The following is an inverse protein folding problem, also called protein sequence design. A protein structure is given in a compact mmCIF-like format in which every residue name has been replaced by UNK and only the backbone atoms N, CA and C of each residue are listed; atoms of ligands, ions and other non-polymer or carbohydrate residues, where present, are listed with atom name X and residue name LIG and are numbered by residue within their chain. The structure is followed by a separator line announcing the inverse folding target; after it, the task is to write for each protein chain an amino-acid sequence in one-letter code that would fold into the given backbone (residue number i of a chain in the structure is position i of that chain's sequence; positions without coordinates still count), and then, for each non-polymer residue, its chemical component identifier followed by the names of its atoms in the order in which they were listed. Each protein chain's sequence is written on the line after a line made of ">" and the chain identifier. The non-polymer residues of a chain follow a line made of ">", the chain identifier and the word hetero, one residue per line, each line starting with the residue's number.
data_IF_984683238713
#
_entry.id   IF_984683238713
#
_cell.length_a   1.000
_cell.length_b   1.000
_cell.length_c   1.000
_cell.angle_alpha   90.00
_cell.angle_beta   90.00
_cell.angle_gamma   90.00
#
_symmetry.space_group_name_H-M   'P 1'
#
loop_
_entity.id
_entity.type
_entity.pdbx_description
1 polymer ?
#
# COMPACT_ATOMS: atom_id res chain seq x y z
N UNK A 1 -22.21 4.05 23.22
CA UNK A 1 -22.67 3.11 24.96
C UNK A 1 -21.91 2.00 24.13
N UNK A 2 -20.94 2.21 24.64
CA UNK A 2 -20.49 0.27 25.13
C UNK A 2 -20.12 -0.47 26.02
N UNK A 3 -21.42 -0.22 26.49
CA UNK A 3 -21.70 -0.89 28.03
C UNK A 3 -22.75 -2.28 27.30
N UNK A 4 -22.15 -3.51 28.06
CA UNK A 4 -22.45 -4.75 28.19
C UNK A 4 -23.77 -5.21 27.37
N UNK A 5 -24.42 -4.82 26.35
CA UNK A 5 -25.82 -5.44 26.15
C UNK A 5 -25.93 -5.35 24.53
N UNK A 6 -25.04 -5.11 23.57
CA UNK A 6 -25.04 -5.07 22.07
C UNK A 6 -24.63 -6.68 21.62
N UNK A 7 -25.23 -7.73 21.92
CA UNK A 7 -25.67 -8.67 20.95
C UNK A 7 -24.31 -9.75 20.91
N UNK A 8 -23.58 -9.76 22.31
CA UNK A 8 -22.25 -10.99 22.15
C UNK A 8 -22.73 -11.89 22.31
N UNK A 9 -22.57 -12.70 20.80
CA UNK A 9 -22.89 -14.01 20.35
C UNK A 9 -21.90 -14.48 19.76
N UNK A 10 -21.64 -15.90 19.50
CA UNK A 10 -20.30 -16.73 19.02
C UNK A 10 -20.09 -16.00 17.38
N UNK A 11 -19.11 -15.45 16.77
CA UNK A 11 -18.90 -15.00 15.76
C UNK A 11 -18.31 -13.41 15.75
N UNK A 12 -18.97 -12.77 16.59
CA UNK A 12 -18.75 -11.25 16.96
C UNK A 12 -16.99 -11.62 17.14
N UNK A 13 -16.88 -10.01 16.80
CA UNK A 13 -15.55 -9.35 16.94
C UNK A 13 -15.04 -9.39 18.19
N UNK A 14 -14.44 -10.17 19.22
CA UNK A 14 -13.49 -10.09 20.66
C UNK A 14 -13.08 -8.62 20.69
N UNK A 15 -13.18 -7.49 21.67
CA UNK A 15 -12.50 -7.14 21.78
C UNK A 15 -11.78 -7.16 23.24
N UNK A 16 -10.55 -6.33 23.62
CA UNK A 16 -9.61 -6.59 24.73
C UNK A 16 -9.65 -5.70 25.75
N UNK A 17 -10.45 -6.20 26.87
CA UNK A 17 -10.08 -5.56 28.03
C UNK A 17 -9.01 -4.93 28.26
N UNK A 18 -8.63 -3.71 28.40
CA UNK A 18 -7.08 -3.30 28.39
C UNK A 18 -6.85 -2.73 30.14
N UNK A 19 -8.16 -2.55 30.44
CA UNK A 19 -8.45 -2.27 32.06
C UNK A 19 -8.17 -3.23 33.39
N UNK A 20 -8.89 -4.60 32.26
CA UNK A 20 -9.30 -5.80 33.18
C UNK A 20 -10.49 -5.19 33.96
N UNK A 21 -11.08 -4.34 33.95
CA UNK A 21 -12.49 -4.18 34.72
C UNK A 21 -13.56 -5.07 34.31
N UNK A 22 -14.04 -5.99 33.44
CA UNK A 22 -14.84 -6.96 33.03
C UNK A 22 -15.61 -6.58 31.95
N UNK A 23 -15.68 -4.94 31.45
CA UNK A 23 -16.37 -4.13 30.28
C UNK A 23 -15.75 -3.53 29.41
N UNK A 24 -15.79 -4.08 28.37
CA UNK A 24 -15.65 -3.01 27.51
C UNK A 24 -16.28 -1.47 27.17
N UNK A 25 -15.45 -0.73 27.10
CA UNK A 25 -15.93 1.12 27.16
C UNK A 25 -14.95 1.57 26.39
N UNK A 26 -15.29 2.98 26.83
CA UNK A 26 -14.15 4.27 25.86
C UNK A 26 -12.24 4.09 26.00
N UNK A 27 -12.26 3.59 27.53
CA UNK A 27 -11.92 3.61 28.24
C UNK A 27 -10.75 2.28 27.68
N UNK A 28 -11.23 1.28 27.27
CA UNK A 28 -10.30 0.14 26.61
C UNK A 28 -9.71 0.53 25.20
N UNK A 29 -10.34 2.07 24.63
CA UNK A 29 -9.32 2.12 23.57
C UNK A 29 -7.93 2.75 23.58
N UNK A 30 -6.87 2.34 22.80
CA UNK A 30 -5.50 2.11 22.61
C UNK A 30 -5.06 2.77 21.66
N UNK A 31 -3.95 2.84 21.65
CA UNK A 31 -2.90 3.31 19.90
C UNK A 31 -2.86 1.82 19.51
N UNK A 32 -3.24 1.43 18.06
CA UNK A 32 -3.26 0.38 17.68
C UNK A 32 -2.58 0.16 16.52
N UNK A 33 -1.81 1.33 16.07
CA UNK A 33 -0.58 1.81 15.00
C UNK A 33 -0.26 2.76 14.89
N UNK A 34 1.07 3.22 13.59
CA UNK A 34 1.17 4.10 13.64
C UNK A 34 1.24 4.86 12.13
N UNK A 35 1.06 5.89 11.42
CA UNK A 35 1.28 6.30 10.12
C UNK A 35 2.33 6.28 9.48
N UNK A 36 3.28 7.00 10.61
CA UNK A 36 4.36 7.48 10.14
C UNK A 36 5.33 6.50 10.19
N UNK A 37 6.45 6.72 8.97
CA UNK A 37 7.72 5.70 9.10
C UNK A 37 8.77 5.85 10.42
N UNK A 38 9.59 5.22 10.58
CA UNK A 38 10.54 5.24 11.39
C UNK A 38 11.47 5.36 10.73
N UNK A 39 11.56 4.77 9.51
CA UNK A 39 12.48 5.40 8.17
C UNK A 39 12.34 5.78 6.69
N UNK A 40 12.65 6.48 6.19
CA UNK A 40 12.56 6.42 4.81
C UNK A 40 13.23 6.86 4.43
N UNK A 41 13.34 7.20 3.17
CA UNK A 41 14.36 7.41 1.96
C UNK A 41 14.59 6.87 0.24
N UNK A 42 15.59 6.87 -0.19
CA UNK A 42 15.80 6.90 -1.67
C UNK A 42 17.53 7.00 -2.27
N UNK A 43 17.66 5.72 -2.56
CA UNK A 43 18.88 5.93 -3.00
C UNK A 43 19.39 5.63 -4.50
N UNK A 44 19.57 6.87 -5.20
CA UNK A 44 19.87 6.79 -6.85
C UNK A 44 21.48 6.60 -7.18
N UNK A 45 21.51 5.67 -8.16
CA UNK A 45 22.63 5.62 -8.61
C UNK A 45 22.91 5.58 -10.32
N UNK A 46 24.28 6.46 -10.50
CA UNK A 46 23.88 6.34 -12.13
C UNK A 46 25.66 5.75 -12.47
N UNK A 47 25.59 5.26 -13.60
CA UNK A 47 26.69 4.22 -13.89
C UNK A 47 26.95 4.52 -15.50
N UNK A 48 27.67 5.43 -16.32
CA UNK A 48 28.33 5.38 -17.57
C UNK A 48 29.75 4.66 -18.15
N UNK A 49 29.32 3.51 -18.80
CA UNK A 49 30.64 2.71 -19.59
C UNK A 49 30.49 2.96 -20.79
N UNK A 50 31.17 3.29 -21.87
CA UNK A 50 31.95 3.25 -23.34
C UNK A 50 30.41 4.21 -24.05
N UNK A 51 29.35 5.01 -23.61
CA UNK A 51 27.94 5.64 -24.66
C UNK A 51 27.10 4.64 -23.95
N UNK A 52 27.10 3.85 -22.85
CA UNK A 52 25.89 3.28 -21.82
C UNK A 52 25.87 4.07 -20.93
N UNK A 53 24.56 4.40 -20.60
CA UNK A 53 24.35 4.93 -19.07
C UNK A 53 23.13 4.45 -18.63
N UNK A 54 23.11 4.20 -17.08
CA UNK A 54 22.18 3.11 -16.44
C UNK A 54 21.80 4.57 -15.04
N UNK A 55 21.06 4.39 -14.78
CA UNK A 55 20.78 5.29 -13.90
C UNK A 55 19.14 4.00 -13.03
N UNK A 56 19.53 4.01 -11.93
CA UNK A 56 18.26 3.26 -11.52
C UNK A 56 17.97 4.27 -10.25
N UNK A 57 17.01 4.47 -9.13
CA UNK A 57 16.14 5.10 -7.65
C UNK A 57 15.40 3.86 -7.28
N UNK A 58 15.82 3.57 -5.81
CA UNK A 58 15.13 2.63 -5.35
C UNK A 58 14.81 3.56 -3.99
N UNK A 59 13.31 3.61 -3.44
CA UNK A 59 12.48 4.47 -2.41
C UNK A 59 12.10 3.50 -1.61
N UNK A 60 12.44 3.64 -0.27
CA UNK A 60 11.88 2.95 0.72
C UNK A 60 11.22 3.74 1.37
N UNK A 61 9.97 2.97 2.76
CA UNK A 61 9.67 3.32 3.96
C UNK A 61 9.92 2.34 5.02
N UNK A 62 9.86 2.25 5.96
CA UNK A 62 9.92 1.31 7.16
C UNK A 62 9.58 1.58 8.69
N UNK A 63 8.58 0.40 8.61
CA UNK A 63 7.62 0.50 10.10
C UNK A 63 6.91 1.70 10.41
N UNK A 64 6.18 2.00 9.25
CA UNK A 64 4.56 2.75 8.65
C UNK A 64 3.27 1.53 9.20
N UNK A 65 1.92 1.87 9.42
CA UNK A 65 0.99 1.07 9.46
C UNK A 65 0.37 1.79 8.21
N UNK A 66 -0.64 1.17 7.94
CA UNK A 66 -1.58 0.95 7.18
C UNK A 66 -2.78 0.71 7.67
N UNK A 67 -4.31 1.74 7.66
CA UNK A 67 -5.32 1.59 7.84
C UNK A 67 -5.97 1.18 6.33
N UNK A 68 -6.15 -0.50 6.65
CA UNK A 68 -6.67 -1.21 5.07
C UNK A 68 -8.46 -0.81 5.13
N UNK A 69 -9.06 0.24 5.30
CA UNK A 69 -10.50 0.74 5.10
C UNK A 69 -11.24 -0.16 3.97
N UNK A 70 -10.55 0.00 2.74
CA UNK A 70 -11.16 -1.00 1.83
C UNK A 70 -11.19 -2.61 1.76
N UNK A 71 -9.72 -3.20 2.62
CA UNK A 71 -10.80 -4.41 2.99
C UNK A 71 -11.45 -4.52 4.15
N UNK A 72 -11.57 -3.94 5.21
CA UNK A 72 -12.87 -3.19 6.29
C UNK A 72 -13.98 -3.47 5.30
N UNK A 73 -14.39 -2.87 4.57
CA UNK A 73 -15.69 -2.40 4.00
C UNK A 73 -15.90 -3.75 2.67
N UNK A 74 -14.51 -4.17 2.24
CA UNK A 74 -14.78 -5.51 1.48
C UNK A 74 -15.12 -7.04 1.84
N UNK A 75 -15.07 -7.07 3.88
CA UNK A 75 -15.37 -8.05 4.21
C UNK A 75 -16.28 -7.78 5.36
N UNK A 76 -16.88 -6.52 5.14
CA UNK A 76 -18.04 -6.51 6.34
C UNK A 76 -19.39 -6.53 5.31
N UNK A 77 -19.95 -7.07 5.55
CA UNK A 77 -21.01 -7.90 5.03
C UNK A 77 -22.49 -7.26 4.90
N UNK A 78 -22.58 -6.08 5.50
CA UNK A 78 -24.03 -5.41 5.88
C UNK A 78 -24.85 -4.68 4.71
N UNK A 79 -24.24 -4.96 3.10
CA UNK A 79 -24.27 -4.27 2.28
C UNK A 79 -24.68 -5.40 1.65
N UNK A 80 -25.77 -5.84 1.17
CA UNK A 80 -26.21 -6.86 -0.10
C UNK A 80 -25.83 -6.59 -1.76
N UNK A 81 -25.21 -5.47 -1.57
CA UNK A 81 -25.06 -4.74 -2.81
C UNK A 81 -23.54 -4.40 -3.48
N UNK A 82 -22.80 -4.87 -2.48
CA UNK A 82 -21.28 -5.05 -2.59
C UNK A 82 -20.85 -6.58 -2.69
N UNK A 83 -19.69 -6.21 -3.40
CA UNK A 83 -18.59 -7.47 -4.01
C UNK A 83 -17.71 -7.73 -2.56
N UNK A 84 -17.96 -8.90 -1.84
CA UNK A 84 -16.71 -9.04 -0.81
C UNK A 84 -15.42 -9.62 -1.22
N UNK A 85 -14.32 -9.82 -0.19
CA UNK A 85 -13.29 -10.50 -0.54
C UNK A 85 -13.63 -12.23 -0.53
N UNK A 86 -12.81 -13.00 -1.11
CA UNK A 86 -12.86 -14.26 -1.00
C UNK A 86 -12.96 -14.97 0.59
N UNK A 87 -11.90 -14.03 1.21
CA UNK A 87 -12.18 -14.46 2.79
C UNK A 87 -13.23 -14.91 3.67
N UNK A 88 -14.21 -13.84 3.01
CA UNK A 88 -15.68 -14.02 3.55
C UNK A 88 -16.37 -14.90 3.37
N UNK A 89 -16.29 -16.40 2.51
CA UNK A 89 -16.43 -17.07 2.48
C UNK A 89 -15.94 -18.09 3.62
N UNK A 90 -14.83 -18.25 4.28
CA UNK A 90 -14.65 -18.86 5.57
C UNK A 90 -15.29 -18.10 6.77
N UNK A 91 -16.15 -17.04 6.46
CA UNK A 91 -16.71 -16.44 7.91
C UNK A 91 -17.23 -17.60 8.93
N UNK A 92 -17.25 -17.17 10.18
CA UNK A 92 -17.62 -18.04 11.16
C UNK A 92 -19.09 -18.09 10.82
N UNK A 93 -19.93 -19.48 10.84
CA UNK A 93 -20.66 -19.88 11.25
C UNK A 93 -21.01 -21.37 12.50
N UNK A 94 -22.36 -21.33 12.35
CA UNK A 94 -22.70 -22.37 13.51
C UNK A 94 -22.02 -23.94 12.77
N UNK A 95 -22.01 -23.72 11.67
CA UNK A 95 -21.25 -25.27 11.25
C UNK A 95 -19.89 -24.99 10.32
N UNK A 96 -19.68 -23.96 10.41
CA UNK A 96 -18.02 -23.22 10.05
C UNK A 96 -17.90 -23.04 11.54
N UNK A 97 -16.66 -23.00 12.67
CA UNK A 97 -16.33 -22.23 13.58
C UNK A 97 -14.91 -21.43 13.24
N UNK A 98 -14.74 -20.01 12.68
CA UNK A 98 -14.10 -19.57 12.32
C UNK A 98 -13.18 -18.63 13.36
N UNK A 99 -11.96 -18.52 13.83
CA UNK A 99 -11.32 -17.73 14.42
C UNK A 99 -10.98 -16.80 14.48
N UNK A 100 -11.04 -16.33 12.56
CA UNK A 100 -10.04 -15.76 11.45
C UNK A 100 -11.51 -14.66 11.09
N UNK A 101 -12.29 -15.19 10.46
CA UNK A 101 -13.66 -14.24 10.32
C UNK A 101 -14.63 -14.09 10.71
N UNK A 102 -14.79 -13.07 11.60
CA UNK A 102 -16.46 -12.95 12.16
C UNK A 102 -17.60 -12.99 10.90
N UNK A 103 -18.84 -13.48 12.17
CA UNK A 103 -19.60 -13.60 11.44
C UNK A 103 -20.64 -12.60 10.55
N UNK A 104 -21.33 -12.93 9.54
CA UNK A 104 -21.66 -11.78 8.87
C UNK A 104 -22.19 -10.64 9.54
N UNK A 105 -22.83 -10.25 10.52
CA UNK A 105 -22.91 -9.60 11.49
C UNK A 105 -22.22 -9.50 12.81
N UNK A 106 -21.05 -9.98 12.24
CA UNK A 106 -20.08 -9.83 14.09
C UNK A 106 -19.18 -8.88 14.28
N UNK A 107 -19.32 -7.42 13.31
CA UNK A 107 -18.68 -6.09 13.36
C UNK A 107 -19.76 -5.42 13.85
N UNK A 108 -19.85 -4.99 14.92
CA UNK A 108 -21.02 -4.55 15.94
C UNK A 108 -20.93 -2.67 15.83
N UNK A 109 -19.62 -2.34 15.58
CA UNK A 109 -19.80 -0.88 15.40
C UNK A 109 -18.88 0.06 13.89
N UNK A 110 -18.65 0.80 13.83
CA UNK A 110 -18.07 1.65 12.51
C UNK A 110 -16.51 1.67 13.55
N UNK A 111 -16.03 0.89 14.48
CA UNK A 111 -14.45 1.04 15.29
C UNK A 111 -13.73 0.49 14.14
N UNK A 112 -12.32 1.28 14.35
CA UNK A 112 -11.28 1.14 13.93
C UNK A 112 -10.71 -0.43 14.70
N UNK A 113 -10.37 -1.43 13.54
CA UNK A 113 -10.47 -2.37 14.31
C UNK A 113 -8.66 -2.69 13.82
N UNK A 114 -8.05 -3.33 14.74
CA UNK A 114 -6.79 -3.83 14.50
C UNK A 114 -6.24 -4.73 13.87
N UNK A 115 -7.17 -5.71 12.93
CA UNK A 115 -7.22 -6.74 12.05
C UNK A 115 -6.84 -5.49 11.40
N UNK A 116 -7.27 -4.73 10.63
CA UNK A 116 -7.25 -3.81 9.45
C UNK A 116 -6.00 -2.76 9.17
N UNK A 117 -4.89 -3.08 10.26
CA UNK A 117 -3.74 -2.16 10.66
C UNK A 117 -2.76 -3.09 10.03
N UNK A 118 -1.84 -2.91 8.75
CA UNK A 118 -1.41 -3.26 8.33
C UNK A 118 -0.04 -3.28 8.12
N UNK A 119 1.17 -3.99 7.82
CA UNK A 119 2.98 -3.53 7.64
C UNK A 119 2.75 -2.55 6.51
N UNK A 120 2.73 -0.86 6.53
CA UNK A 120 3.00 -0.29 5.43
C UNK A 120 4.02 0.16 4.97
N UNK A 121 4.96 -1.13 5.35
CA UNK A 121 6.74 -0.95 4.66
C UNK A 121 6.76 -1.32 3.17
N UNK A 122 7.74 -1.02 2.42
CA UNK A 122 8.32 -1.61 1.13
C UNK A 122 9.34 -0.84 0.81
N UNK A 123 9.55 -1.29 -0.46
CA UNK A 123 10.79 -1.12 -1.46
C UNK A 123 10.86 -1.08 -2.60
N UNK A 124 10.59 -0.08 -3.12
CA UNK A 124 10.41 0.39 -4.92
C UNK A 124 11.48 0.41 -5.64
N UNK A 125 11.54 -0.05 -6.90
CA UNK A 125 12.05 0.68 -8.00
C UNK A 125 11.13 1.56 -8.63
N UNK A 126 11.12 2.78 -8.28
CA UNK A 126 10.46 4.27 -8.73
C UNK A 126 10.95 4.55 -10.12
N UNK A 127 12.38 4.66 -10.30
CA UNK A 127 13.08 4.68 -11.98
C UNK A 127 14.00 4.25 -12.25
N UNK A 128 14.03 3.62 -13.50
CA UNK A 128 15.21 2.90 -14.03
C UNK A 128 15.42 3.47 -15.31
N UNK A 129 16.48 4.14 -15.71
CA UNK A 129 16.76 4.66 -17.24
C UNK A 129 18.01 3.71 -17.90
N UNK A 130 17.86 3.07 -19.00
CA UNK A 130 19.05 2.60 -19.84
C UNK A 130 19.15 3.81 -20.80
N UNK A 131 20.28 4.56 -21.25
CA UNK A 131 20.88 5.12 -22.55
C UNK A 131 22.05 4.36 -23.30
N UNK A 132 21.89 4.97 -24.21
CA UNK A 132 23.16 4.56 -25.16
C UNK A 132 23.52 5.81 -25.39
N UNK A 133 24.11 6.44 -25.66
CA UNK A 133 25.11 7.82 -26.70
C UNK A 133 25.91 7.16 -27.73
N UNK A 134 25.26 7.42 -29.17
CA UNK A 134 26.25 6.80 -30.26
C UNK A 134 27.67 7.36 -30.49
N UNK A 135 28.73 6.63 -30.76
CA UNK A 135 30.04 7.17 -30.60
C UNK A 135 29.65 8.96 -31.98
N UNK A 136 30.65 9.55 -31.92
CA UNK A 136 30.78 11.16 -32.52
C UNK A 136 30.95 10.12 -34.14
N UNK A 137 32.22 9.69 -34.12
CA UNK A 137 32.40 9.14 -35.33
C UNK A 137 30.94 8.35 -36.06
N UNK A 138 30.47 7.77 -35.92
CA UNK A 138 29.20 7.25 -36.55
C UNK A 138 28.45 8.41 -37.28
N UNK A 139 28.05 9.58 -35.97
CA UNK A 139 27.10 10.25 -36.41
C UNK A 139 27.35 11.54 -37.18
N UNK A 140 28.83 12.02 -37.42
CA UNK A 140 29.53 13.18 -38.08
C UNK A 140 28.91 13.34 -39.43
N UNK A 141 29.02 11.83 -40.12
CA UNK A 141 28.67 11.43 -42.04
C UNK A 141 27.26 12.16 -41.70
N UNK A 142 26.34 12.30 -40.49
CA UNK A 142 24.77 12.61 -40.78
C UNK A 142 24.81 13.93 -40.56
N UNK A 143 25.79 14.79 -40.01
CA UNK A 143 25.96 16.18 -39.48
C UNK A 143 25.35 16.22 -38.05
N UNK A 144 25.38 14.98 -37.39
CA UNK A 144 24.35 14.85 -35.89
C UNK A 144 25.65 15.14 -34.81
N UNK A 145 25.70 16.41 -33.71
CA UNK A 145 26.87 16.73 -32.95
C UNK A 145 26.51 15.63 -32.02
N UNK A 146 25.46 14.65 -31.96
CA UNK A 146 24.82 14.12 -30.43
C UNK A 146 23.49 13.02 -31.05
N UNK A 147 23.89 11.93 -30.87
CA UNK A 147 23.03 11.26 -30.83
C UNK A 147 22.30 10.34 -29.70
N UNK A 148 21.99 10.29 -28.44
CA UNK A 148 21.26 9.12 -27.74
C UNK A 148 19.80 8.61 -28.14
N UNK A 149 19.36 7.71 -27.59
CA UNK A 149 18.74 6.66 -27.33
C UNK A 149 18.37 6.29 -26.03
N UNK A 150 17.27 6.01 -25.32
CA UNK A 150 17.04 5.92 -24.17
C UNK A 150 15.76 5.28 -23.94
N UNK A 151 15.78 4.40 -22.87
CA UNK A 151 14.44 3.90 -22.30
C UNK A 151 14.34 4.02 -20.66
N UNK A 152 13.15 4.40 -20.22
CA UNK A 152 12.93 4.71 -18.67
C UNK A 152 11.28 3.80 -18.55
N UNK A 153 12.09 2.77 -17.05
CA UNK A 153 10.40 2.54 -16.61
C UNK A 153 10.60 3.27 -15.53
N UNK A 154 8.97 3.17 -15.45
CA UNK A 154 8.91 3.81 -13.37
C UNK A 154 7.67 2.71 -13.11
N UNK A 155 7.68 2.67 -11.58
CA UNK A 155 6.93 2.24 -11.00
C UNK A 155 7.33 0.62 -10.98
N UNK A 156 8.92 -0.16 -11.75
CA UNK A 156 8.59 -1.25 -11.85
C UNK A 156 8.29 -2.42 -11.15
N UNK A 157 8.87 -2.40 -9.79
CA UNK A 157 7.92 -3.42 -8.72
C UNK A 157 7.94 -2.37 -8.16
N UNK A 158 7.38 -3.04 -6.56
CA UNK A 158 7.04 -2.86 -5.22
C UNK A 158 7.05 -3.94 -3.89
N UNK A 159 8.21 -3.77 -3.42
CA UNK A 159 7.84 -5.30 -2.51
C UNK A 159 7.38 -4.88 -1.17
N UNK A 160 6.61 -4.79 -0.60
CA UNK A 160 5.45 -5.41 0.49
C UNK A 160 5.07 -6.35 0.94
N UNK A 161 4.79 -5.90 2.05
CA UNK A 161 3.87 -7.24 2.85
C UNK A 161 2.10 -6.66 3.07
N UNK A 162 2.09 -5.21 2.51
CA UNK A 162 1.20 -4.76 2.56
C UNK A 162 0.00 -5.97 1.15
N UNK A 163 -1.51 -5.81 2.05
CA UNK A 163 -2.04 -6.86 1.38
C UNK A 163 -3.04 -5.82 -0.12
N UNK A 164 -3.27 -4.81 0.10
CA UNK A 164 -3.78 -3.77 -0.80
C UNK A 164 -2.85 -3.38 -1.93
N UNK A 165 -3.53 -2.44 -2.91
CA UNK A 165 -2.93 -2.43 -4.16
C UNK A 165 -1.68 -2.14 -4.18
N UNK A 166 -1.43 -1.36 -3.46
CA UNK A 166 -0.34 -0.11 -3.07
C UNK A 166 -0.33 0.47 -1.76
N UNK A 167 1.18 0.20 -1.38
CA UNK A 167 1.60 0.89 0.04
C UNK A 167 2.01 2.48 0.36
N UNK A 168 2.03 3.00 -0.87
CA UNK A 168 2.39 4.15 -0.88
C UNK A 168 0.93 5.07 -1.30
N UNK A 169 -0.04 4.61 -0.17
CA UNK A 169 -1.75 4.85 -0.28
C UNK A 169 -1.67 6.39 0.97
N UNK A 170 -2.47 7.02 0.40
CA UNK A 170 -3.25 8.43 1.12
C UNK A 170 -4.77 8.82 0.55
N UNK A 171 -5.65 8.20 0.74
CA UNK A 171 -6.48 8.11 0.21
C UNK A 171 -7.19 9.91 0.49
N UNK A 172 -6.81 10.25 1.60
CA UNK A 172 -7.20 11.47 2.45
C UNK A 172 -5.55 12.75 1.38
N UNK A 173 -5.83 12.52 0.12
CA UNK A 173 -4.29 13.33 -0.36
C UNK A 173 -4.58 14.90 0.23
N UNK A 174 -5.51 15.63 0.38
CA UNK A 174 -6.00 16.60 0.66
C UNK A 174 -6.27 17.18 2.13
N UNK A 175 -5.50 15.76 3.28
CA UNK A 175 -5.14 16.14 4.53
C UNK A 175 -4.20 15.27 5.38
N UNK A 176 -3.04 15.99 5.23
CA UNK A 176 -2.18 15.82 5.47
C UNK A 176 -2.04 14.94 7.10
N UNK A 177 -3.52 14.66 7.87
CA UNK A 177 -3.78 14.98 9.17
C UNK A 177 -4.18 12.91 9.13
N UNK A 178 -4.28 12.59 8.14
CA UNK A 178 -4.49 11.15 8.09
C UNK A 178 -3.83 10.56 7.19
N UNK A 179 -2.65 10.46 7.12
CA UNK A 179 -1.44 9.57 6.37
C UNK A 179 -2.21 7.84 6.96
N UNK A 180 -1.69 7.20 5.49
CA UNK A 180 -1.68 5.65 5.87
C UNK A 180 -3.46 4.97 5.92
N UNK A 181 -4.13 5.77 5.12
CA UNK A 181 -5.67 5.53 5.12
C UNK A 181 -5.56 4.91 3.71
N UNK A 182 -5.87 3.97 3.54
CA UNK A 182 -6.70 3.56 2.52
C UNK A 182 -7.71 3.17 2.20
N UNK A 183 -8.48 3.95 1.77
CA UNK A 183 -9.78 4.17 1.07
C UNK A 183 -9.97 3.85 -0.57
N UNK A 184 -10.09 2.58 -1.29
CA UNK A 184 -9.64 2.47 -2.44
C UNK A 184 -8.73 3.37 -3.08
N UNK A 185 -7.75 3.53 -2.79
CA UNK A 185 -6.67 4.55 -3.51
C UNK A 185 -6.36 3.58 -4.90
N UNK A 186 -6.30 4.51 -5.70
CA UNK A 186 -5.83 3.76 -7.28
C UNK A 186 -4.25 3.72 -6.99
N UNK A 187 -3.69 2.85 -7.60
CA UNK A 187 -1.96 1.74 -7.47
C UNK A 187 -1.45 3.30 -8.26
N UNK A 188 -0.02 2.80 -7.99
CA UNK A 188 0.65 3.66 -9.09
C UNK A 188 0.86 2.85 -10.52
N UNK A 189 0.84 3.37 -11.63
CA UNK A 189 0.84 2.72 -12.86
C UNK A 189 2.17 2.57 -12.97
N UNK A 190 2.77 1.39 -13.66
CA UNK A 190 4.28 1.27 -14.76
C UNK A 190 3.66 1.80 -15.32
N UNK A 191 5.50 2.70 -16.09
CA UNK A 191 4.83 3.43 -17.27
C UNK A 191 6.41 3.76 -17.63
N UNK A 192 6.34 3.04 -19.25
CA UNK A 192 7.59 2.86 -20.17
C UNK A 192 7.58 4.10 -20.96
N UNK A 193 8.94 4.67 -21.05
CA UNK A 193 9.25 5.82 -22.21
C UNK A 193 10.41 5.54 -22.60
N UNK A 194 10.11 5.41 -23.72
CA UNK A 194 11.21 5.78 -25.32
C UNK A 194 11.69 6.79 -26.21
N UNK A 195 12.69 7.56 -25.68
CA UNK A 195 12.99 8.78 -26.39
C UNK A 195 14.37 8.94 -27.05
N UNK A 196 14.71 9.13 -27.87
CA UNK A 196 15.67 9.97 -28.83
C UNK A 196 15.97 11.40 -28.98
N UNK A 197 17.03 11.81 -28.54
CA UNK A 197 17.90 12.92 -28.25
C UNK A 197 18.27 12.97 -29.11
N UNK A 198 18.65 14.25 -30.33
CA UNK A 198 19.07 14.58 -31.47
C UNK A 198 20.03 15.81 -30.99
N UNK A 199 21.63 16.33 -31.18
CA UNK A 199 21.84 17.96 -31.84
C UNK A 199 22.95 18.03 -32.90
N UNK A 200 22.37 18.57 -33.37
CA UNK A 200 22.89 19.35 -34.60
C UNK A 200 23.90 19.68 -34.57
#
# INVERSE_FOLDING_TARGET
>A
MYGNKVGLHPGVVKYKDQDGNGIITTEDRTVIGNALPKWYGGITNTFSYKGIDLSFMFQFNYGNDIYNATRLFATQSKSKRRGMLAEVADRWTPTNASNTVPAYDGYINNDLYSRFIEDGSFLRLKNLTLGYSFPHKLTKKAHISKLRVYATGQNLFCISDYSGYDPEVNSASNNPMTPGLDWGAYPKSRVFTFGLELQF
#
